data_IF_732994193084
#
_entry.id   IF_732994193084
#
_cell.length_a   1.000
_cell.length_b   1.000
_cell.length_c   1.000
_cell.angle_alpha   90.00
_cell.angle_beta   90.00
_cell.angle_gamma   90.00
#
_symmetry.space_group_name_H-M   'P 1'
#
loop_
_entity.id
_entity.type
_entity.pdbx_description
1 polymer ?
#
# COMPACT_ATOMS: atom_id res chain seq x y z
N UNK A 1 1.18 -24.69 3.10
CA UNK A 1 2.12 -23.35 3.43
C UNK A 1 1.64 -22.00 2.84
N UNK A 2 1.82 -22.43 1.23
CA UNK A 2 1.24 -21.23 0.67
C UNK A 2 0.29 -20.29 0.71
N UNK A 3 -0.84 -20.77 1.09
CA UNK A 3 -2.10 -20.10 1.70
C UNK A 3 -1.87 -19.14 2.74
N UNK A 4 -1.20 -19.89 3.61
CA UNK A 4 -0.97 -19.20 4.96
C UNK A 4 0.18 -18.60 4.78
N UNK A 5 0.97 -17.65 3.88
CA UNK A 5 2.07 -16.93 3.49
C UNK A 5 1.25 -16.07 2.60
N UNK A 6 0.50 -16.59 1.97
CA UNK A 6 -0.45 -15.59 1.24
C UNK A 6 -1.27 -14.48 2.37
N UNK A 7 -1.96 -15.29 3.28
CA UNK A 7 -2.70 -14.45 3.96
C UNK A 7 -1.44 -13.37 4.81
N UNK A 8 -0.52 -13.96 5.41
CA UNK A 8 0.10 -13.18 6.06
C UNK A 8 0.47 -11.72 5.78
N UNK A 9 1.25 -12.36 3.95
CA UNK A 9 1.70 -11.31 3.53
C UNK A 9 0.77 -10.26 3.19
N UNK A 10 -0.35 -10.46 2.85
CA UNK A 10 -1.55 -9.52 2.10
C UNK A 10 -1.90 -8.68 3.64
N UNK A 11 -2.32 -9.44 4.58
CA UNK A 11 -2.59 -8.92 6.12
C UNK A 11 -1.10 -7.64 6.50
N UNK A 12 -0.01 -8.31 6.31
CA UNK A 12 1.36 -7.27 6.44
C UNK A 12 1.35 -6.06 5.65
N UNK A 13 1.06 -5.81 4.51
CA UNK A 13 0.24 -4.88 3.27
C UNK A 13 -0.99 -4.33 2.96
N UNK A 14 -1.85 -4.80 4.04
CA UNK A 14 -2.88 -4.03 3.98
C UNK A 14 -3.24 -3.33 5.68
N UNK A 15 -2.34 -3.77 6.59
CA UNK A 15 -1.86 -3.07 8.02
C UNK A 15 -0.62 -1.90 7.20
N UNK A 16 -0.35 -1.78 6.79
CA UNK A 16 0.85 -0.96 6.27
C UNK A 16 0.21 0.29 5.33
N UNK A 17 -0.45 -0.68 4.31
CA UNK A 17 -1.12 0.56 4.03
C UNK A 17 -2.01 1.61 4.59
N UNK A 18 -2.89 1.01 5.79
CA UNK A 18 -3.98 1.11 6.13
C UNK A 18 -2.87 2.74 7.65
N UNK A 19 -1.58 2.05 8.08
CA UNK A 19 -0.81 3.03 8.98
C UNK A 19 -0.30 3.58 8.14
N UNK A 20 0.25 3.89 7.04
CA UNK A 20 0.66 4.97 6.17
C UNK A 20 -0.67 5.96 5.86
N UNK A 21 -1.95 5.62 5.69
CA UNK A 21 -2.66 6.41 5.39
C UNK A 21 -2.89 7.22 6.83
N UNK A 22 -3.01 6.72 7.69
CA UNK A 22 -3.38 7.13 9.33
C UNK A 22 -2.45 8.22 9.61
N UNK A 23 -0.81 7.96 9.27
CA UNK A 23 0.29 8.94 9.31
C UNK A 23 0.16 9.98 8.28
N UNK A 24 -0.21 10.15 7.04
CA UNK A 24 -0.72 11.24 6.27
C UNK A 24 -1.76 11.99 6.75
N UNK A 25 -3.11 11.45 7.35
CA UNK A 25 -4.09 12.14 7.41
C UNK A 25 -4.42 12.33 8.92
N UNK A 26 -3.97 12.03 10.09
CA UNK A 26 -4.50 12.16 11.20
C UNK A 26 -5.36 12.73 11.82
N UNK A 27 -6.20 11.44 11.91
CA UNK A 27 -7.72 11.63 12.91
C UNK A 27 -8.98 12.20 12.27
N UNK A 28 -9.17 12.22 10.93
CA UNK A 28 -10.04 12.18 10.21
C UNK A 28 -11.24 11.49 10.00
N UNK A 29 -10.54 10.24 9.73
CA UNK A 29 -11.14 9.27 9.27
C UNK A 29 -12.04 8.15 10.13
N UNK A 30 -11.71 8.03 11.58
CA UNK A 30 -12.36 6.81 12.27
C UNK A 30 -13.59 7.16 12.47
N UNK A 31 -14.35 8.87 12.79
CA UNK A 31 -15.45 9.18 13.37
C UNK A 31 -16.29 9.27 12.14
N UNK A 32 -16.25 9.47 10.65
CA UNK A 32 -17.02 9.41 9.36
C UNK A 32 -16.99 8.38 9.12
N UNK A 33 -16.05 7.23 8.96
CA UNK A 33 -16.05 6.17 8.22
C UNK A 33 -17.53 4.96 8.76
N UNK A 34 -17.65 4.82 10.07
CA UNK A 34 -18.74 4.20 10.56
C UNK A 34 -19.82 4.88 10.30
N UNK A 35 -20.25 6.36 9.93
CA UNK A 35 -21.41 6.76 9.86
C UNK A 35 -21.80 6.37 8.24
N UNK A 36 -21.25 5.75 7.37
CA UNK A 36 -21.76 6.00 5.96
C UNK A 36 -20.88 4.87 5.45
N UNK A 37 -21.60 3.36 4.98
CA UNK A 37 -21.16 2.30 4.86
C UNK A 37 -20.58 2.52 3.14
N UNK A 38 -20.77 3.36 2.70
CA UNK A 38 -19.93 3.49 1.27
C UNK A 38 -18.84 4.31 1.58
N UNK A 39 -18.22 5.40 2.14
CA UNK A 39 -16.97 5.72 2.48
C UNK A 39 -16.26 4.58 3.45
N UNK A 40 -16.69 3.72 4.36
CA UNK A 40 -15.83 2.30 4.16
C UNK A 40 -15.20 1.52 3.53
N UNK A 41 -16.16 1.48 2.58
CA UNK A 41 -15.35 0.40 1.27
C UNK A 41 -14.81 1.10 0.18
N UNK A 42 -14.90 2.34 -0.06
CA UNK A 42 -14.55 3.02 -1.06
C UNK A 42 -12.77 3.47 -0.39
N UNK A 43 -13.02 3.66 1.32
CA UNK A 43 -11.94 3.47 1.52
C UNK A 43 -10.83 2.40 1.66
N UNK A 44 -11.16 0.64 2.34
CA UNK A 44 -10.55 0.15 2.65
C UNK A 44 -10.20 -1.00 0.85
N UNK A 45 -11.47 -1.35 -0.18
CA UNK A 45 -11.57 -1.72 -1.33
C UNK A 45 -9.95 -1.55 -1.76
N UNK A 46 -9.62 -0.41 -1.92
CA UNK A 46 -8.29 -0.32 -2.78
C UNK A 46 -6.89 -0.73 -1.98
N UNK A 47 -6.87 -0.64 -0.60
CA UNK A 47 -5.96 -1.00 0.23
C UNK A 47 -6.01 -3.01 0.36
N UNK A 48 -6.93 -3.50 0.24
CA UNK A 48 -7.26 -4.70 0.09
C UNK A 48 -7.10 -4.84 -1.27
N UNK A 49 -7.80 -5.00 -2.32
CA UNK A 49 -7.34 -4.91 -3.95
C UNK A 49 -5.60 -5.49 -3.99
N UNK A 50 -4.58 -4.02 -4.10
CA UNK A 50 -3.79 -4.04 -3.99
C UNK A 50 -2.68 -4.73 -3.09
N UNK A 51 -3.22 -5.40 -1.85
CA UNK A 51 -2.52 -5.98 -1.18
C UNK A 51 -3.03 -7.34 -1.20
N UNK A 52 -3.74 -8.37 -1.73
CA UNK A 52 -4.03 -8.77 -2.74
C UNK A 52 -3.34 -9.58 -3.74
N UNK A 53 -3.34 -8.13 -4.78
CA UNK A 53 -2.49 -8.18 -6.00
C UNK A 53 -0.47 -8.63 -5.37
N UNK A 54 -0.08 -8.00 -4.52
CA UNK A 54 1.29 -7.94 -4.77
C UNK A 54 1.29 -9.36 -3.51
N UNK A 55 0.37 -9.93 -2.68
CA UNK A 55 0.77 -11.25 -2.05
C UNK A 55 0.73 -12.31 -3.31
N UNK A 56 -0.42 -12.17 -4.15
CA UNK A 56 -0.49 -13.28 -4.99
C UNK A 56 0.81 -13.72 -6.03
N UNK A 57 1.90 -12.62 -5.83
CA UNK A 57 3.49 -13.32 -5.98
C UNK A 57 3.61 -14.26 -5.53
N UNK A 58 2.89 -14.57 -4.08
CA UNK A 58 3.97 -16.24 -2.91
C UNK A 58 3.69 -17.20 -3.77
N UNK A 59 2.76 -17.46 -4.73
CA UNK A 59 2.32 -18.65 -5.54
C UNK A 59 3.14 -18.46 -6.66
N UNK A 60 3.92 -17.76 -7.14
CA UNK A 60 4.79 -17.90 -8.35
C UNK A 60 6.14 -18.18 -7.99
N UNK A 61 6.79 -17.49 -7.06
CA UNK A 61 7.82 -17.68 -6.12
C UNK A 61 8.23 -18.74 -5.15
N UNK A 62 9.40 -19.20 -5.47
CA UNK A 62 9.87 -20.31 -5.07
C UNK A 62 10.86 -20.39 -3.68
N UNK A 63 11.41 -18.91 -3.62
CA UNK A 63 11.94 -18.72 -2.12
C UNK A 63 11.42 -17.47 -1.36
N UNK A 64 11.98 -17.36 -0.20
CA UNK A 64 11.10 -16.66 0.84
C UNK A 64 11.88 -15.17 0.76
N UNK A 65 13.14 -14.73 -0.18
CA UNK A 65 13.49 -13.61 0.06
C UNK A 65 13.45 -12.91 -0.82
N UNK A 66 12.44 -12.94 -1.68
CA UNK A 66 12.38 -12.18 -2.94
C UNK A 66 10.72 -11.14 -2.37
N UNK A 67 10.19 -12.33 -1.37
CA UNK A 67 8.81 -11.65 0.00
C UNK A 67 9.14 -10.70 0.64
N UNK A 68 10.26 -10.72 1.23
CA UNK A 68 11.06 -9.70 2.36
C UNK A 68 11.42 -8.86 1.45
N UNK A 69 11.78 -8.86 0.47
CA UNK A 69 12.77 -7.78 -0.49
C UNK A 69 11.16 -6.59 -0.98
N UNK A 70 10.29 -7.63 -1.38
CA UNK A 70 9.33 -6.75 -1.73
C UNK A 70 8.23 -5.80 -0.89
N UNK A 71 8.38 -6.77 0.43
CA UNK A 71 8.04 -5.89 1.67
C UNK A 71 8.73 -4.78 2.01
N UNK A 72 10.19 -4.84 1.80
CA UNK A 72 11.08 -3.61 2.51
C UNK A 72 10.64 -2.43 1.18
N UNK A 73 9.98 -3.29 -0.29
CA UNK A 73 10.37 -2.01 -0.98
C UNK A 73 9.26 -1.26 -1.25
N UNK A 74 7.93 -1.75 -0.51
CA UNK A 74 6.58 -1.05 0.00
C UNK A 74 6.70 -0.22 1.19
N UNK A 75 7.20 -0.90 2.39
CA UNK A 75 8.04 0.36 3.01
C UNK A 75 8.91 1.54 2.51
N UNK A 76 10.00 1.45 1.49
CA UNK A 76 10.37 2.49 1.01
C UNK A 76 9.18 3.40 0.44
N UNK A 77 8.43 2.81 -0.06
CA UNK A 77 7.13 3.39 -0.81
C UNK A 77 5.99 4.61 -0.33
N UNK A 78 5.99 3.41 0.82
CA UNK A 78 5.08 4.52 2.02
C UNK A 78 5.70 5.51 2.28
N UNK A 79 7.26 5.14 2.61
CA UNK A 79 8.06 6.18 3.67
C UNK A 79 8.15 7.56 2.64
N UNK A 80 8.58 7.28 1.77
CA UNK A 80 8.41 8.04 0.58
C UNK A 80 7.21 8.99 0.50
N UNK A 81 6.19 8.61 -0.21
CA UNK A 81 4.52 9.59 0.61
C UNK A 81 4.32 9.98 1.42
N UNK A 82 4.52 9.70 2.68
CA UNK A 82 4.46 10.22 4.34
C UNK A 82 5.74 11.36 4.09
N UNK A 83 6.79 11.12 3.69
CA UNK A 83 7.54 12.76 3.41
C UNK A 83 7.22 13.12 2.76
N UNK A 84 6.89 12.83 1.32
CA UNK A 84 6.44 13.94 0.65
C UNK A 84 5.18 14.68 1.34
N UNK A 85 3.95 13.82 1.84
CA UNK A 85 3.22 15.12 2.44
C UNK A 85 3.06 15.67 3.33
N UNK A 86 4.07 15.04 3.97
CA UNK A 86 4.55 16.39 5.29
C UNK A 86 4.91 17.52 4.77
N UNK A 87 5.91 17.51 3.70
CA UNK A 87 6.29 18.81 2.89
C UNK A 87 5.32 19.16 2.48
N UNK A 88 4.71 18.78 1.32
CA UNK A 88 3.94 19.20 0.14
C UNK A 88 2.28 19.07 0.50
N UNK A 89 1.81 18.53 1.34
CA UNK A 89 0.72 18.15 1.81
C UNK A 89 -0.29 17.40 0.27
N UNK A 90 0.65 16.78 -0.38
CA UNK A 90 -0.03 15.51 -1.27
C UNK A 90 0.93 14.41 -1.13
N UNK A 91 0.45 13.41 -2.56
CA UNK A 91 0.94 12.24 -2.58
C UNK A 91 2.12 12.19 -3.64
N UNK A 92 3.18 11.15 -3.91
CA UNK A 92 3.43 11.02 -5.00
C UNK A 92 3.14 10.57 -6.43
N UNK A 93 2.76 11.44 -7.17
CA UNK A 93 2.39 10.66 -8.93
C UNK A 93 3.70 10.48 -9.77
N UNK A 94 2.61 10.44 -10.60
CA UNK A 94 3.95 9.82 -11.81
C UNK A 94 5.20 11.21 -12.21
N UNK A 95 4.17 12.54 -12.16
CA UNK A 95 4.74 13.82 -12.71
C UNK A 95 6.21 14.48 -11.50
N UNK A 96 5.47 14.03 -10.42
CA UNK A 96 6.82 13.98 -9.21
C UNK A 96 8.11 13.60 -9.44
N UNK A 97 7.84 11.87 -9.95
CA UNK A 97 8.59 11.26 -10.00
C UNK A 97 9.38 11.47 -10.98
N UNK A 98 8.78 11.74 -12.20
CA UNK A 98 9.59 12.31 -13.50
C UNK A 98 10.84 13.09 -12.69
N UNK A 99 10.09 14.21 -11.83
CA UNK A 99 10.94 15.66 -11.42
C UNK A 99 11.76 15.07 -10.26
N UNK A 100 11.90 13.80 -9.16
CA UNK A 100 12.80 13.49 -8.97
C UNK A 100 14.38 13.38 -8.99
N UNK A 101 14.78 13.43 -10.08
CA UNK A 101 15.76 13.81 -10.81
C UNK A 101 16.72 15.86 -9.75
N UNK A 102 15.73 16.27 -9.69
CA UNK A 102 16.06 17.69 -8.92
C UNK A 102 16.20 17.67 -7.49
N UNK A 103 15.80 16.47 -7.30
CA UNK A 103 16.06 16.28 -4.92
C UNK A 103 18.21 16.53 -4.75
N UNK A 104 18.44 16.97 -5.54
CA UNK A 104 19.84 17.30 -4.71
C UNK A 104 19.72 18.21 -4.34
N UNK A 105 19.93 18.27 -3.09
CA UNK A 105 20.22 19.28 -2.21
C UNK A 105 18.87 19.39 -0.36
N UNK A 106 18.30 18.34 -1.22
CA UNK A 106 16.54 18.63 -0.14
C UNK A 106 17.10 17.16 0.79
N UNK A 107 18.28 16.57 1.25
CA UNK A 107 18.12 15.72 2.26
C UNK A 107 18.11 15.77 3.17
N UNK A 108 19.33 17.00 3.59
CA UNK A 108 19.17 17.72 5.32
C UNK A 108 17.41 17.49 5.96
N UNK A 109 16.68 18.17 4.74
CA UNK A 109 15.20 18.35 4.76
C UNK A 109 14.55 17.06 5.29
N UNK A 110 14.92 16.63 4.20
CA UNK A 110 14.35 14.92 4.25
C UNK A 110 14.34 14.43 5.43
N UNK A 111 16.25 13.88 5.99
CA UNK A 111 16.06 13.75 7.60
C UNK A 111 15.45 14.01 8.77
N UNK A 112 15.40 15.78 8.35
CA UNK A 112 14.65 16.36 9.83
C UNK A 112 12.92 16.20 9.66
N UNK A 113 12.52 15.70 8.65
CA UNK A 113 11.28 15.38 9.02
C UNK A 113 10.46 13.85 9.10
N UNK A 114 11.67 12.89 9.47
CA UNK A 114 11.80 11.52 9.41
C UNK A 114 11.37 11.49 11.03
N UNK A 115 10.11 11.01 11.82
CA UNK A 115 9.95 10.58 12.99
C UNK A 115 9.81 9.63 13.04
N UNK A 116 10.07 9.37 14.60
CA UNK A 116 10.32 7.79 15.89
C UNK A 116 9.16 7.11 14.98
N UNK A 117 8.16 7.55 15.02
CA UNK A 117 6.74 6.52 14.82
C UNK A 117 6.92 5.78 13.52
N UNK A 118 7.65 6.57 12.24
CA UNK A 118 8.00 5.85 10.94
C UNK A 118 8.97 4.44 11.15
N UNK A 119 9.19 4.27 12.36
CA UNK A 119 10.37 3.23 12.35
C UNK A 119 9.31 1.61 12.26
N UNK A 120 7.83 2.27 12.96
CA UNK A 120 6.89 0.88 13.04
C UNK A 120 6.85 0.11 11.45
N UNK A 121 6.95 0.71 10.08
CA UNK A 121 6.75 -0.09 9.07
C UNK A 121 8.28 -1.16 9.05
N UNK A 122 9.36 -0.74 9.62
CA UNK A 122 10.32 -1.62 9.58
C UNK A 122 10.25 -2.94 10.63
N UNK A 123 9.72 -2.51 11.94
CA UNK A 123 9.44 -3.30 13.03
C UNK A 123 8.58 -4.51 12.05
N UNK A 124 7.44 -4.37 11.39
CA UNK A 124 6.80 -4.88 10.67
C UNK A 124 7.09 -5.76 9.62
N UNK A 125 7.76 -4.91 8.92
CA UNK A 125 8.76 -5.78 7.97
C UNK A 125 9.88 -7.11 8.53
N UNK A 126 10.21 -6.45 10.02
CA UNK A 126 11.04 -7.60 10.91
C UNK A 126 10.24 -8.97 11.32
N UNK A 127 9.42 -8.31 11.79
CA UNK A 127 8.27 -9.80 12.17
C UNK A 127 7.57 -10.51 11.03
N UNK A 128 7.33 -9.67 9.78
CA UNK A 128 6.98 -10.57 8.58
C UNK A 128 8.59 -11.03 8.31
N UNK A 129 9.42 -11.14 8.47
CA UNK A 129 10.63 -11.72 7.90
C UNK A 129 10.92 -12.89 8.88
N UNK A 130 11.02 -12.64 10.29
CA UNK A 130 10.98 -13.69 11.17
C UNK A 130 10.04 -14.85 10.99
N UNK A 131 8.70 -14.44 10.92
CA UNK A 131 7.69 -15.29 10.62
C UNK A 131 7.65 -15.99 9.35
N UNK A 132 8.00 -15.66 7.90
CA UNK A 132 8.75 -16.49 6.97
C UNK A 132 9.68 -16.98 7.11
N UNK A 133 10.86 -16.47 7.52
CA UNK A 133 12.13 -17.56 8.12
C UNK A 133 11.12 -19.16 9.02
N UNK A 134 10.94 -18.60 10.06
CA UNK A 134 10.04 -19.71 10.81
C UNK A 134 9.19 -20.84 10.08
N UNK A 135 8.27 -20.03 9.03
CA UNK A 135 7.81 -21.30 8.69
C UNK A 135 8.24 -22.07 7.43
N UNK A 136 7.95 -23.52 6.93
CA UNK A 136 8.34 -24.59 6.52
C UNK A 136 8.66 -24.06 5.12
N UNK A 137 9.04 -24.29 4.34
CA UNK A 137 9.64 -24.30 3.18
C UNK A 137 8.31 -23.80 2.20
N UNK A 138 8.23 -23.19 0.89
CA UNK A 138 7.13 -22.47 0.29
C UNK A 138 7.17 -23.84 -0.78
N UNK A 139 5.62 -24.41 -0.28
CA UNK A 139 4.85 -25.22 -1.23
C UNK A 139 5.55 -25.24 -3.10
N UNK A 140 5.36 -26.15 -4.22
CA UNK A 140 5.67 -25.90 -5.53
C UNK A 140 4.16 -25.02 -5.96
N UNK A 141 5.45 -24.34 -6.85
CA UNK A 141 4.77 -23.35 -7.12
C UNK A 141 3.33 -23.25 -8.07
N UNK A 142 2.48 -22.95 -8.00
CA UNK A 142 0.82 -22.92 -8.44
C UNK A 142 1.07 -21.62 -9.46
N UNK A 143 0.95 -22.08 -10.62
CA UNK A 143 0.62 -20.60 -11.63
C UNK A 143 -0.95 -20.91 -11.97
N UNK A 144 -1.80 -21.63 -11.67
CA UNK A 144 -2.93 -21.81 -11.83
C UNK A 144 -3.48 -20.86 -10.54
N UNK A 145 -3.27 -20.88 -9.53
CA UNK A 145 -3.61 -20.26 -7.75
C UNK A 145 -3.59 -18.76 -8.43
N UNK A 146 -1.48 -18.53 -8.64
CA UNK A 146 -1.55 -16.77 -8.90
C UNK A 146 -2.94 -16.38 -9.97
N UNK A 147 -2.88 -17.23 -11.03
CA UNK A 147 -3.73 -16.63 -12.03
C UNK A 147 -5.19 -16.03 -10.94
N UNK A 148 -5.63 -17.18 -10.52
CA UNK A 148 -6.87 -16.81 -10.10
C UNK A 148 -7.16 -15.65 -9.05
N UNK A 149 -6.12 -15.89 -8.01
CA UNK A 149 -6.07 -14.59 -7.06
C UNK A 149 -5.35 -13.89 -8.13
N UNK A 150 -4.87 -13.47 -8.73
CA UNK A 150 -3.85 -12.28 -9.46
C UNK A 150 -5.29 -11.45 -10.26
N UNK A 151 -6.36 -12.55 -10.70
CA UNK A 151 -7.36 -11.92 -11.60
C UNK A 151 -8.27 -11.67 -10.90
N UNK A 152 -8.91 -12.03 -9.94
CA UNK A 152 -9.54 -11.36 -8.90
C UNK A 152 -9.32 -10.52 -7.85
N UNK A 153 -8.01 -9.92 -8.07
CA UNK A 153 -7.30 -8.93 -7.28
C UNK A 153 -7.36 -7.52 -8.38
N UNK A 154 -7.64 -7.92 -9.27
CA UNK A 154 -7.72 -6.89 -10.83
C UNK A 154 -9.17 -6.70 -10.68
N UNK A 155 -10.32 -7.63 -10.96
CA UNK A 155 -11.54 -7.11 -10.49
C UNK A 155 -11.98 -6.59 -9.44
N UNK A 156 -11.47 -6.86 -8.36
CA UNK A 156 -11.30 -5.50 -7.11
C UNK A 156 -11.13 -4.32 -6.97
N UNK A 157 -9.92 -4.37 -7.93
CA UNK A 157 -8.70 -2.60 -8.08
C UNK A 157 -10.14 -2.06 -9.10
N UNK A 158 -10.94 -3.03 -10.25
CA UNK A 158 -11.25 -2.28 -11.15
C UNK A 158 -12.69 -1.87 -10.66
N UNK A 159 -13.27 -2.53 -9.85
CA UNK A 159 -14.62 -2.50 -8.91
C UNK A 159 -14.58 -1.38 -8.11
N UNK A 160 -12.97 -1.20 -7.21
CA UNK A 160 -12.43 0.17 -6.13
C UNK A 160 -12.50 1.31 -7.43
N UNK A 161 -11.88 1.62 -8.11
CA UNK A 161 -11.74 2.77 -9.05
C UNK A 161 -12.92 2.75 -9.54
N UNK A 162 -13.91 2.13 -10.26
CA UNK A 162 -15.18 2.66 -10.21
C UNK A 162 -16.27 3.12 -9.31
N UNK A 163 -15.81 2.31 -8.63
CA UNK A 163 -16.84 3.49 -7.15
C UNK A 163 -15.98 4.30 -6.47
N UNK A 164 -14.87 4.71 -6.87
CA UNK A 164 -13.89 5.93 -6.64
C UNK A 164 -14.61 7.20 -7.57
N UNK A 165 -14.96 6.55 -8.94
CA UNK A 165 -14.82 7.29 -9.54
C UNK A 165 -16.59 8.18 -9.69
N UNK A 166 -17.17 7.43 -9.64
CA UNK A 166 -18.56 7.57 -8.87
C UNK A 166 -18.95 8.50 -8.15
N UNK A 167 -17.87 8.61 -6.69
CA UNK A 167 -17.66 9.98 -5.95
C UNK A 167 -16.91 10.89 -6.40
N UNK A 168 -16.27 10.88 -7.48
CA UNK A 168 -15.41 12.09 -7.83
C UNK A 168 -16.45 12.95 -8.37
N UNK A 169 -17.46 12.95 -9.42
CA UNK A 169 -18.40 13.77 -9.47
C UNK A 169 -18.85 14.83 -8.30
N UNK A 170 -18.98 14.07 -7.23
CA UNK A 170 -19.56 15.33 -5.77
C UNK A 170 -17.72 16.04 -5.19
N UNK A 171 -17.11 15.40 -5.60
CA UNK A 171 -15.66 16.32 -4.64
C UNK A 171 -14.69 16.71 -5.53
N UNK A 172 -14.00 17.67 -5.33
CA UNK A 172 -12.75 18.03 -6.04
C UNK A 172 -11.81 17.25 -5.97
N UNK A 173 -10.89 16.90 -7.14
CA UNK A 173 -10.04 15.93 -7.96
C UNK A 173 -8.86 15.91 -6.00
N UNK A 174 -8.16 17.04 -6.06
CA UNK A 174 -7.53 16.85 -5.12
C UNK A 174 -7.75 16.42 -3.72
N UNK A 175 -8.70 15.95 -3.10
CA UNK A 175 -9.41 15.67 -1.75
C UNK A 175 -9.80 14.11 -2.01
N UNK A 176 -10.25 14.07 -3.20
CA UNK A 176 -10.21 12.53 -3.01
C UNK A 176 -9.13 11.40 -3.19
N UNK A 177 -7.93 12.03 -4.31
CA UNK A 177 -7.02 11.53 -4.47
C UNK A 177 -6.13 11.25 -3.25
N UNK A 178 -6.10 12.57 -2.53
CA UNK A 178 -5.48 12.55 -1.11
C UNK A 178 -6.08 11.30 0.19
N UNK A 179 -7.58 11.34 -0.11
CA UNK A 179 -8.19 10.19 0.79
C UNK A 179 -8.16 8.98 0.41
N UNK A 180 -8.01 8.18 -0.89
CA UNK A 180 -7.63 6.58 -1.22
C UNK A 180 -7.10 6.13 -0.78
N UNK A 181 -5.29 6.32 -1.27
CA UNK A 181 -4.32 5.52 -0.82
C UNK A 181 -3.63 6.70 -1.88
N UNK A 182 -1.73 6.25 -0.88
CA UNK A 182 -0.94 6.85 -1.70
C UNK A 182 -0.50 5.81 -2.90
N UNK A 183 -0.52 4.52 -2.94
CA UNK A 183 -0.90 3.56 -4.47
C UNK A 183 -1.71 3.45 -5.46
N UNK A 184 -2.09 4.74 -4.82
CA UNK A 184 -3.53 4.46 -6.28
C UNK A 184 -3.59 6.35 -7.00
N UNK A 185 -2.17 6.19 -6.56
CA UNK A 185 -1.70 8.28 -7.65
C UNK A 185 -1.59 7.71 -8.82
N UNK A 186 -1.02 6.01 -9.15
CA UNK A 186 -0.28 6.07 -10.35
C UNK A 186 -1.57 5.73 -11.69
N UNK A 187 -3.14 5.43 -11.42
CA UNK A 187 -3.98 5.16 -12.48
C UNK A 187 -4.69 6.23 -12.79
N UNK A 188 -4.49 7.47 -12.47
CA UNK A 188 -5.02 8.80 -12.84
C UNK A 188 -4.03 9.85 -13.35
N UNK A 189 -4.03 10.58 -14.17
CA UNK A 189 -3.21 11.59 -14.86
C UNK A 189 -3.76 12.93 -14.48
#
# INVERSE_FOLDING_TARGET
>A
ANWLLFVILASTIFIKCCLGHFFMHHSILVSSLWKQPLYFWAFYLPKISISLLLASFVFLLKRKWPLIILSILIDIWIWANIIYFRIYGGVIDGYVLMMAGNLKGFTSSIISIIEWKDLCFLLLTILFAAIILWLKEIERRSSMRFGIVFLSACLFWIGSTNLNFYRYEVFSKREVIQKIAPLHCFTHP
#
